data_IF_220024440467
#
_entry.id   IF_220024440467
#
_cell.length_a   1.000
_cell.length_b   1.000
_cell.length_c   1.000
_cell.angle_alpha   90.00
_cell.angle_beta   90.00
_cell.angle_gamma   90.00
#
_symmetry.space_group_name_H-M   'P 1'
#
loop_
_entity.id
_entity.type
_entity.pdbx_description
1 polymer ?
#
# COMPACT_ATOMS: atom_id res chain seq x y z
N UNK A 1 -8.68 4.45 -28.36
CA UNK A 1 -9.26 3.33 -28.31
C UNK A 1 -7.24 2.87 -28.08
N UNK A 2 -6.60 3.43 -29.16
CA UNK A 2 -5.03 3.74 -28.42
C UNK A 2 -4.81 3.93 -27.27
N UNK A 3 -4.98 4.71 -26.33
CA UNK A 3 -5.08 5.28 -25.16
C UNK A 3 -5.51 4.43 -23.74
N UNK A 4 -6.95 3.71 -24.00
CA UNK A 4 -7.39 2.50 -22.95
C UNK A 4 -5.73 1.67 -23.16
N UNK A 5 -5.46 1.05 -24.38
CA UNK A 5 -4.19 -0.08 -24.24
C UNK A 5 -3.15 1.21 -23.74
N UNK A 6 -2.65 1.99 -23.54
CA UNK A 6 -1.96 3.06 -23.05
C UNK A 6 -1.60 2.81 -21.42
N UNK A 7 -3.09 3.14 -21.26
CA UNK A 7 -3.48 3.25 -19.92
C UNK A 7 -3.03 1.39 -18.91
N UNK A 8 -3.58 0.57 -19.79
CA UNK A 8 -3.50 -0.64 -19.10
C UNK A 8 -1.84 -0.73 -19.28
N UNK A 9 -1.07 -0.60 -20.57
CA UNK A 9 0.46 -0.64 -20.19
C UNK A 9 0.72 -0.07 -19.54
N UNK A 10 0.50 0.99 -18.96
CA UNK A 10 1.24 2.04 -18.27
C UNK A 10 0.93 1.56 -16.42
N UNK A 11 -0.34 0.76 -16.12
CA UNK A 11 -0.85 0.18 -15.18
C UNK A 11 -0.02 -1.36 -14.87
N UNK A 12 0.40 -2.08 -16.13
CA UNK A 12 1.15 -3.49 -16.10
C UNK A 12 2.63 -3.18 -15.75
N UNK A 13 3.13 -2.05 -16.12
CA UNK A 13 4.57 -1.41 -15.68
C UNK A 13 5.01 -1.17 -14.14
N UNK A 14 3.95 -0.48 -13.89
CA UNK A 14 3.86 0.32 -12.74
C UNK A 14 4.05 -0.87 -11.49
N UNK A 15 2.53 -1.94 -11.76
CA UNK A 15 2.55 -3.39 -11.21
C UNK A 15 3.30 -4.22 -11.09
N UNK A 16 4.21 -4.33 -12.26
CA UNK A 16 5.57 -5.02 -12.41
C UNK A 16 6.70 -4.81 -11.27
N UNK A 17 6.60 -3.06 -11.33
CA UNK A 17 8.08 -2.30 -10.61
C UNK A 17 7.09 -2.83 -8.90
N UNK A 18 6.15 -2.52 -8.55
CA UNK A 18 5.39 -2.83 -6.69
C UNK A 18 5.66 -4.41 -6.82
N UNK A 19 5.66 -5.36 -7.89
CA UNK A 19 5.77 -6.75 -7.50
C UNK A 19 7.01 -6.83 -7.10
N UNK A 20 8.31 -6.89 -7.45
CA UNK A 20 9.57 -6.72 -7.76
C UNK A 20 9.69 -5.91 -6.26
N UNK A 21 9.29 -5.00 -5.46
CA UNK A 21 9.85 -4.11 -4.57
C UNK A 21 9.59 -5.04 -3.49
N UNK A 22 7.93 -5.20 -3.31
CA UNK A 22 7.12 -6.11 -1.97
C UNK A 22 7.97 -7.85 -2.29
N UNK A 23 8.58 -8.08 -3.57
CA UNK A 23 8.93 -9.88 -3.40
C UNK A 23 10.35 -9.69 -2.86
N UNK A 24 11.19 -8.40 -3.02
CA UNK A 24 12.30 -8.22 -2.53
C UNK A 24 12.40 -8.15 -1.01
N UNK A 25 11.22 -7.04 -0.41
CA UNK A 25 10.84 -6.94 0.83
C UNK A 25 10.37 -8.72 1.55
N UNK A 26 9.82 -9.04 0.63
CA UNK A 26 9.04 -10.20 1.04
C UNK A 26 10.14 -11.35 1.35
N UNK A 27 11.78 -11.48 0.83
CA UNK A 27 12.66 -12.22 0.96
C UNK A 27 13.48 -12.12 2.59
N UNK A 28 13.30 -10.83 3.39
CA UNK A 28 13.45 -10.42 4.09
C UNK A 28 12.49 -10.93 5.28
N UNK A 29 11.10 -10.63 5.07
CA UNK A 29 10.04 -10.25 5.92
C UNK A 29 8.76 -10.62 5.75
N UNK A 30 8.64 -11.92 4.37
CA UNK A 30 7.13 -11.98 4.06
C UNK A 30 6.32 -11.49 3.61
N UNK A 31 6.72 -10.41 3.10
CA UNK A 31 5.99 -9.24 2.53
C UNK A 31 4.89 -9.66 0.93
N UNK A 32 4.57 -10.56 0.69
CA UNK A 32 3.98 -10.56 -0.15
C UNK A 32 2.85 -10.89 -0.22
N UNK A 33 2.17 -10.38 -0.93
CA UNK A 33 0.67 -10.04 -1.04
C UNK A 33 0.38 -9.69 -2.67
N UNK A 34 -1.16 -9.64 -2.56
CA UNK A 34 -1.82 -8.94 -3.92
C UNK A 34 -1.98 -7.96 -3.54
N UNK A 35 -1.56 -7.25 -4.84
CA UNK A 35 -1.29 -5.54 -5.06
C UNK A 35 -2.45 -5.21 -6.40
N UNK A 36 -3.17 -4.17 -6.53
CA UNK A 36 -3.52 -3.87 -7.67
C UNK A 36 -3.54 -2.24 -7.67
N UNK A 37 -3.48 -2.05 -9.03
CA UNK A 37 -2.88 -0.48 -9.87
C UNK A 37 -4.09 0.07 -10.98
N UNK A 38 -4.56 1.15 -10.40
CA UNK A 38 -5.29 2.15 -10.77
C UNK A 38 -4.70 3.06 -11.88
N UNK A 39 -5.12 3.51 -12.83
CA UNK A 39 -4.82 4.52 -13.52
C UNK A 39 -6.45 5.10 -13.56
N UNK A 40 -5.90 6.71 -13.09
CA UNK A 40 -7.43 7.89 -13.28
C UNK A 40 -6.87 8.31 -14.35
N UNK A 41 -7.54 8.78 -14.81
CA UNK A 41 -8.09 10.42 -15.50
C UNK A 41 -7.93 11.42 -14.61
N UNK A 42 -7.47 12.41 -14.24
CA UNK A 42 -7.92 13.42 -13.67
C UNK A 42 -8.16 14.81 -14.14
N UNK A 43 -8.22 14.72 -15.64
CA UNK A 43 -9.09 15.61 -16.26
C UNK A 43 -7.20 16.28 -17.24
N UNK A 44 -7.84 17.25 -17.98
CA UNK A 44 -6.55 18.27 -18.70
C UNK A 44 -5.30 16.93 -18.94
N UNK A 45 -5.72 15.88 -19.69
CA UNK A 45 -4.58 15.48 -20.12
C UNK A 45 -3.98 14.60 -18.58
N UNK A 46 -4.33 14.74 -17.62
CA UNK A 46 -3.52 14.38 -16.67
C UNK A 46 -3.19 12.99 -16.13
N UNK A 47 -3.11 12.36 -15.89
CA UNK A 47 -3.24 11.03 -15.99
C UNK A 47 -2.65 10.54 -14.33
N UNK A 48 -3.57 10.10 -13.29
CA UNK A 48 -3.28 9.72 -11.73
C UNK A 48 -2.86 8.22 -11.99
N UNK A 49 -1.65 7.60 -10.80
CA UNK A 49 -1.37 6.69 -10.62
C UNK A 49 -1.97 6.24 -9.29
N UNK A 50 -2.33 5.39 -9.01
CA UNK A 50 -2.90 4.77 -7.47
C UNK A 50 -2.67 3.18 -7.19
N UNK A 51 -2.13 2.65 -6.10
CA UNK A 51 -2.05 1.52 -6.09
C UNK A 51 -3.05 0.97 -4.47
N UNK A 52 -2.95 -0.16 -4.65
CA UNK A 52 -3.40 -0.85 -3.15
C UNK A 52 -2.91 -2.11 -3.02
N UNK A 53 -3.01 -2.88 -1.45
CA UNK A 53 -2.37 -3.84 -1.06
C UNK A 53 -4.07 -4.49 -0.41
N UNK A 54 -3.73 -6.37 -0.69
CA UNK A 54 -4.62 -6.92 0.07
C UNK A 54 -4.76 -6.04 1.45
N UNK A 55 -3.92 -6.05 2.30
CA UNK A 55 -3.62 -5.24 3.54
C UNK A 55 -3.81 -4.17 3.69
N UNK A 56 -4.64 -3.69 4.31
CA UNK A 56 -4.99 -2.14 4.92
C UNK A 56 -5.59 -1.73 3.83
N UNK A 57 -5.07 -0.42 3.71
CA UNK A 57 -5.59 0.47 2.28
C UNK A 57 -4.32 0.35 1.18
N UNK A 58 -3.10 0.80 1.72
CA UNK A 58 -2.20 0.36 1.02
C UNK A 58 -1.29 0.39 2.39
N UNK A 59 -0.48 -0.96 2.52
CA UNK A 59 0.84 -1.02 3.47
C UNK A 59 1.80 -1.17 2.69
N UNK A 60 2.66 -0.28 3.18
CA UNK A 60 4.25 0.17 2.48
C UNK A 60 5.37 -0.57 3.69
N UNK A 61 5.42 -1.56 3.70
CA UNK A 61 7.04 -1.82 4.39
C UNK A 61 8.19 -0.85 4.45
N UNK A 62 8.84 -0.57 5.89
CA UNK A 62 10.05 0.34 5.26
C UNK A 62 10.94 0.13 4.34
N UNK A 63 11.41 -1.56 3.92
CA UNK A 63 12.12 -1.34 2.48
C UNK A 63 11.20 -1.62 1.08
N UNK A 64 10.19 -1.18 0.92
CA UNK A 64 9.39 -0.98 0.17
C UNK A 64 9.54 0.27 -0.77
N UNK A 65 10.31 0.11 -1.93
CA UNK A 65 9.92 1.39 -2.61
C UNK A 65 8.98 1.31 -3.66
N UNK A 66 8.52 2.76 -3.81
CA UNK A 66 7.48 3.21 -5.08
C UNK A 66 8.12 3.45 -6.20
N UNK A 67 7.20 3.81 -7.44
CA UNK A 67 7.39 3.65 -8.72
C UNK A 67 6.96 5.46 -8.56
N UNK A 68 8.17 6.62 -9.36
CA UNK A 68 7.78 7.91 -9.14
C UNK A 68 6.45 8.42 -9.70
N UNK A 69 6.03 8.82 -8.93
CA UNK A 69 4.34 9.17 -9.24
C UNK A 69 3.41 8.13 -9.23
N UNK A 70 3.46 7.46 -7.99
CA UNK A 70 2.47 6.49 -7.83
C UNK A 70 1.97 6.88 -6.07
N UNK A 71 0.53 7.05 -6.10
CA UNK A 71 0.14 6.86 -4.97
C UNK A 71 -0.49 6.32 -3.78
N UNK A 72 0.08 6.04 -3.15
CA UNK A 72 -0.89 4.68 -2.19
C UNK A 72 -2.14 5.33 -1.75
N UNK A 73 -3.07 4.07 -2.28
CA UNK A 73 -4.52 4.19 -2.00
C UNK A 73 -5.13 5.16 -0.81
N UNK A 74 -4.19 4.79 0.72
CA UNK A 74 -4.23 5.23 1.81
C UNK A 74 -3.52 6.63 1.89
N UNK A 75 -3.19 7.15 0.85
CA UNK A 75 -2.93 9.07 0.96
C UNK A 75 -3.52 9.62 -0.17
N UNK A 76 -4.40 8.83 -1.19
CA UNK A 76 -4.95 9.70 -1.68
C UNK A 76 -6.51 10.48 -1.37
N UNK A 77 -6.69 11.31 -1.88
CA UNK A 77 -7.46 12.64 -1.41
C UNK A 77 -9.06 11.97 -1.60
N UNK A 78 -9.41 11.28 -2.73
CA UNK A 78 -10.65 10.51 -2.84
C UNK A 78 -10.77 8.91 -2.35
N UNK A 79 -9.82 8.95 -1.15
CA UNK A 79 -9.63 7.06 -0.65
C UNK A 79 -10.91 7.02 0.05
N UNK A 80 -11.17 5.37 0.04
CA UNK A 80 -12.75 5.52 0.59
C UNK A 80 -12.32 4.95 2.18
N UNK A 81 -13.47 5.09 2.59
CA UNK A 81 -14.21 4.71 3.84
C UNK A 81 -12.70 3.58 4.69
N UNK A 82 -11.99 3.81 5.79
CA UNK A 82 -11.54 2.65 6.54
C UNK A 82 -12.27 1.30 6.23
N UNK A 83 -13.43 0.85 6.71
CA UNK A 83 -13.92 -0.51 6.81
C UNK A 83 -13.36 -0.97 4.95
N UNK A 84 -13.07 -0.51 3.95
CA UNK A 84 -12.51 -1.22 2.78
C UNK A 84 -10.81 -1.51 3.54
N UNK A 85 -10.48 -0.98 4.50
CA UNK A 85 -9.18 -1.41 4.58
C UNK A 85 -9.04 -3.12 5.44
N UNK A 86 -10.28 -3.15 5.40
CA UNK A 86 -10.52 -4.93 6.45
C UNK A 86 -10.68 -5.51 4.47
N UNK A 87 -10.65 -5.18 3.47
CA UNK A 87 -11.30 -6.02 2.63
C UNK A 87 -9.74 -6.74 1.42
N UNK A 88 -9.92 -8.25 1.74
CA UNK A 88 -8.55 -9.19 1.12
C UNK A 88 -8.37 -8.60 -0.47
N UNK A 89 -9.61 -8.46 -1.16
CA UNK A 89 -9.13 -8.40 -2.48
C UNK A 89 -9.00 -6.19 -2.89
N UNK A 90 -7.43 -6.46 -3.07
CA UNK A 90 -6.99 -4.73 -3.63
C UNK A 90 -8.06 -3.83 -4.21
N UNK A 91 -8.50 -4.87 -5.40
CA UNK A 91 -9.17 -4.00 -6.59
C UNK A 91 -10.60 -3.44 -6.18
N UNK A 92 -11.51 -4.27 -4.94
CA UNK A 92 -12.43 -3.92 -4.54
C UNK A 92 -11.94 -2.03 -3.90
N UNK A 93 -11.26 -2.36 -3.29
CA UNK A 93 -10.81 -0.61 -2.35
C UNK A 93 -10.27 0.08 -3.76
N UNK A 94 -9.66 -0.12 -4.85
CA UNK A 94 -9.36 0.92 -5.68
C UNK A 94 -10.90 1.29 -6.83
N UNK A 95 -11.42 0.40 -6.82
CA UNK A 95 -12.65 0.63 -7.77
C UNK A 95 -13.98 1.66 -7.52
N UNK A 96 -13.89 1.67 -6.27
CA UNK A 96 -14.58 2.96 -5.26
C UNK A 96 -13.91 4.16 -5.89
N UNK A 97 -12.83 4.47 -6.65
CA UNK A 97 -11.89 5.80 -7.21
C UNK A 97 -13.26 6.09 -8.09
N UNK A 98 -13.53 7.62 -8.35
CA UNK A 98 -13.82 8.06 -9.42
C UNK A 98 -12.58 8.02 -10.11
N UNK A 99 -12.97 8.22 -11.78
CA UNK A 99 -12.34 8.36 -12.90
C UNK A 99 -11.08 7.39 -13.52
N UNK A 100 -11.36 6.16 -13.30
CA UNK A 100 -10.62 5.08 -13.49
C UNK A 100 -10.77 4.75 -14.76
N UNK A 101 -9.51 4.33 -15.64
CA UNK A 101 -9.68 4.33 -17.28
C UNK A 101 -8.60 3.38 -17.26
N UNK A 102 -8.26 2.19 -16.29
CA UNK A 102 -7.34 1.52 -16.17
C UNK A 102 -6.82 1.17 -14.95
N UNK A 103 -7.33 -0.47 -15.24
CA UNK A 103 -7.26 -1.09 -13.33
C UNK A 103 -6.57 -2.26 -13.36
N UNK A 104 -5.45 -2.98 -12.90
CA UNK A 104 -4.89 -4.57 -13.13
C UNK A 104 -4.51 -4.78 -11.90
N UNK A 105 -4.84 -6.31 -11.97
CA UNK A 105 -4.21 -6.95 -10.33
C UNK A 105 -3.14 -8.04 -10.71
N UNK A 106 -2.59 -8.15 -9.63
CA UNK A 106 -2.10 -9.46 -9.44
C UNK A 106 -2.46 -10.68 -8.75
N UNK A 107 -3.80 -10.68 -8.32
CA UNK A 107 -4.74 -11.32 -7.71
C UNK A 107 -5.81 -12.01 -9.37
N UNK A 108 -6.10 -13.24 -9.47
CA UNK A 108 -7.10 -13.75 -10.18
C UNK A 108 -8.13 -13.31 -9.65
N UNK A 109 -9.20 -12.84 -9.90
CA UNK A 109 -10.47 -11.94 -9.18
C UNK A 109 -11.44 -11.71 -9.89
N UNK A 110 -12.60 -11.88 -9.63
CA UNK A 110 -13.83 -11.48 -10.51
C UNK A 110 -14.14 -10.04 -11.21
N UNK A 111 -13.86 -9.58 -10.06
CA UNK A 111 -14.25 -7.91 -10.40
C UNK A 111 -13.12 -7.17 -11.29
N UNK A 112 -11.98 -7.46 -12.04
CA UNK A 112 -11.36 -7.17 -13.20
C UNK A 112 -10.90 -8.07 -14.27
N UNK A 113 -11.43 -7.71 -15.06
CA UNK A 113 -10.91 -8.65 -16.17
C UNK A 113 -9.60 -8.33 -16.50
N UNK A 114 -8.58 -7.67 -16.18
CA UNK A 114 -7.38 -7.78 -16.49
C UNK A 114 -6.69 -8.02 -15.09
N UNK A 115 -5.64 -9.04 -15.19
CA UNK A 115 -4.66 -9.60 -14.21
C UNK A 115 -3.20 -9.79 -14.90
N UNK A 116 -2.25 -9.35 -14.12
CA UNK A 116 -1.12 -9.62 -14.50
C UNK A 116 -0.14 -11.24 -13.61
N UNK A 117 0.11 -11.82 -14.86
CA UNK A 117 0.70 -13.08 -14.48
C UNK A 117 2.29 -12.65 -14.17
N UNK A 118 2.69 -13.94 -13.16
CA UNK A 118 4.30 -14.08 -13.10
C UNK A 118 5.21 -13.78 -14.49
N UNK A 119 4.94 -14.44 -15.48
CA UNK A 119 5.86 -14.47 -17.05
C UNK A 119 5.59 -13.08 -17.27
N UNK A 120 4.27 -12.52 -16.94
CA UNK A 120 4.17 -10.99 -17.43
C UNK A 120 5.00 -10.06 -17.14
N UNK A 121 5.24 -10.12 -15.67
CA UNK A 121 5.77 -9.06 -15.22
C UNK A 121 7.37 -9.64 -15.11
N UNK A 122 7.98 -10.20 -15.05
CA UNK A 122 9.28 -11.00 -15.51
C UNK A 122 9.53 -9.93 -16.84
N UNK A 123 8.96 -10.28 -18.10
CA UNK A 123 9.11 -9.88 -19.45
C UNK A 123 9.32 -8.40 -19.72
N UNK A 124 8.78 -7.78 -18.93
CA UNK A 124 8.24 -6.02 -17.70
C UNK A 124 9.80 -5.93 -17.64
N UNK A 125 10.73 -6.44 -16.55
CA UNK A 125 11.38 -6.72 -15.70
C UNK A 125 12.48 -6.31 -16.41
N UNK A 126 12.66 -7.51 -17.34
CA UNK A 126 13.58 -8.27 -18.33
C UNK A 126 14.05 -7.34 -19.36
N UNK A 127 13.05 -6.56 -19.86
CA UNK A 127 12.68 -5.49 -20.90
C UNK A 127 13.59 -3.92 -20.55
N UNK A 128 13.59 -3.91 -19.23
CA UNK A 128 13.91 -2.96 -18.44
C UNK A 128 13.05 -1.37 -18.79
N UNK A 129 11.79 -1.51 -18.98
CA UNK A 129 11.01 -0.80 -19.12
C UNK A 129 10.34 -0.04 -17.96
N UNK A 130 10.58 -0.46 -16.66
CA UNK A 130 9.51 -0.54 -15.57
C UNK A 130 9.98 0.75 -15.39
N UNK A 131 9.30 1.32 -14.74
CA UNK A 131 9.97 2.92 -13.82
C UNK A 131 10.30 3.05 -12.78
N UNK A 132 11.57 3.56 -12.46
CA UNK A 132 11.98 3.45 -11.42
C UNK A 132 11.70 3.58 -9.97
N UNK A 133 12.16 2.83 -8.64
CA UNK A 133 11.59 3.21 -7.94
C UNK A 133 12.35 3.61 -6.53
N UNK A 134 11.50 4.79 -5.64
CA UNK A 134 12.30 5.37 -4.56
C UNK A 134 11.78 5.15 -3.41
N UNK A 135 12.16 5.48 -2.09
CA UNK A 135 11.44 5.35 -1.03
C UNK A 135 10.71 6.79 -0.55
N UNK A 136 9.71 7.19 -1.11
CA UNK A 136 9.44 8.53 -0.56
C UNK A 136 8.51 8.23 0.53
N UNK A 137 9.57 8.57 1.91
CA UNK A 137 7.71 8.61 3.17
C UNK A 137 8.33 10.19 3.71
N UNK A 138 6.95 10.61 4.00
CA UNK A 138 6.66 11.81 4.37
C UNK A 138 7.97 13.22 4.35
N UNK A 139 8.33 12.90 3.12
CA UNK A 139 9.33 13.98 2.25
C UNK A 139 8.49 15.46 3.00
N UNK A 140 7.34 15.44 3.32
CA UNK A 140 6.91 16.78 3.05
C UNK A 140 6.26 17.22 4.61
N UNK A 141 6.55 16.17 5.99
CA UNK A 141 6.62 16.60 6.90
C UNK A 141 7.82 16.94 7.85
N UNK A 142 7.06 17.88 8.66
CA UNK A 142 8.43 18.42 9.60
C UNK A 142 8.76 17.74 10.32
N UNK A 143 9.53 18.05 11.03
CA UNK A 143 10.29 16.94 11.75
C UNK A 143 9.42 17.07 13.36
N UNK A 144 9.56 18.55 13.88
CA UNK A 144 8.34 18.50 15.04
C UNK A 144 6.73 18.18 15.24
N UNK A 145 6.22 18.01 13.56
CA UNK A 145 5.25 17.39 13.64
C UNK A 145 5.25 15.96 14.03
N UNK A 146 6.21 15.27 13.24
CA UNK A 146 6.49 13.99 13.44
C UNK A 146 6.40 13.21 14.85
N UNK A 147 7.17 14.07 16.17
CA UNK A 147 7.29 13.49 17.40
C UNK A 147 5.92 13.56 18.01
N UNK A 148 5.01 14.83 17.36
CA UNK A 148 3.77 14.72 17.83
C UNK A 148 2.75 13.75 17.74
N UNK A 149 2.62 13.34 16.37
CA UNK A 149 2.04 12.20 16.13
C UNK A 149 2.68 10.95 16.13
N UNK A 150 4.00 11.06 16.38
CA UNK A 150 4.61 9.38 17.21
C UNK A 150 3.84 9.47 19.11
N UNK A 151 3.57 10.57 19.17
CA UNK A 151 3.43 10.64 20.83
C UNK A 151 2.16 10.21 21.00
N UNK A 152 1.14 10.66 19.92
CA UNK A 152 -0.75 10.25 20.00
C UNK A 152 -0.58 9.06 19.76
N UNK A 153 0.10 8.12 18.33
CA UNK A 153 0.10 6.45 18.23
C UNK A 153 0.46 5.92 19.20
N UNK A 154 1.73 6.26 19.83
CA UNK A 154 2.22 5.30 20.79
C UNK A 154 1.13 5.25 21.93
N UNK A 155 0.58 6.68 22.21
CA UNK A 155 -0.14 6.67 23.43
C UNK A 155 -1.84 5.67 23.26
N UNK A 156 -1.86 5.41 22.16
CA UNK A 156 -3.40 4.54 21.48
C UNK A 156 -3.14 2.71 22.14
N UNK A 157 -1.46 2.65 22.39
CA UNK A 157 -1.10 1.24 22.37
C UNK A 157 -0.20 0.78 23.52
N UNK A 158 -0.55 -0.15 24.18
CA UNK A 158 0.64 -0.82 24.83
C UNK A 158 1.36 -2.01 24.43
N UNK A 159 2.44 -1.81 25.16
CA UNK A 159 3.60 -3.05 24.60
C UNK A 159 3.69 -3.07 23.29
N UNK A 160 4.46 -2.11 22.78
CA UNK A 160 5.06 -2.39 21.43
C UNK A 160 5.22 -3.15 21.36
N UNK A 161 5.46 -4.08 19.96
CA UNK A 161 6.17 -5.18 19.72
C UNK A 161 5.94 -5.57 18.20
N UNK A 162 6.74 -4.31 17.46
CA UNK A 162 6.45 -4.62 15.99
C UNK A 162 6.73 -6.25 15.02
N UNK A 163 8.21 -6.69 15.75
CA UNK A 163 8.39 -7.66 15.33
C UNK A 163 7.16 -9.03 15.51
N UNK A 164 6.52 -8.84 17.01
CA UNK A 164 5.45 -9.86 16.96
C UNK A 164 3.92 -9.90 16.11
N UNK A 165 3.97 -8.50 16.40
CA UNK A 165 3.08 -7.75 15.76
C UNK A 165 3.00 -7.75 14.16
N UNK A 166 3.89 -8.27 13.31
CA UNK A 166 3.97 -8.37 12.23
C UNK A 166 4.00 -9.57 11.65
N UNK A 167 4.40 -10.56 13.07
CA UNK A 167 4.00 -12.07 12.91
C UNK A 167 2.61 -12.02 12.78
N UNK A 168 2.10 -11.47 13.54
CA UNK A 168 0.47 -11.95 14.14
C UNK A 168 -0.48 -12.02 12.51
N UNK A 169 0.14 -10.80 11.98
CA UNK A 169 -0.23 -9.90 10.95
C UNK A 169 -0.45 -10.82 9.78
N UNK A 170 1.16 -11.26 9.41
CA UNK A 170 1.03 -12.44 8.34
C UNK A 170 0.27 -13.60 8.98
N UNK A 171 0.13 -14.18 10.30
CA UNK A 171 -0.81 -15.36 10.58
C UNK A 171 -2.25 -15.07 10.49
N UNK A 172 -2.49 -13.47 10.43
CA UNK A 172 -4.31 -13.40 10.06
C UNK A 172 -4.46 -13.09 8.92
N UNK A 173 -3.58 -12.82 7.78
CA UNK A 173 -3.82 -12.77 6.56
C UNK A 173 -4.69 -13.71 5.67
N UNK A 174 -5.41 -13.74 5.15
CA UNK A 174 -6.53 -14.66 3.75
C UNK A 174 -7.00 -15.19 4.84
N UNK A 175 -7.28 -15.08 5.85
CA UNK A 175 -8.24 -15.99 6.59
C UNK A 175 -10.00 -16.18 6.36
N UNK A 176 -9.97 -14.55 5.28
CA UNK A 176 -11.57 -14.95 4.81
C UNK A 176 -11.73 -14.54 3.48
N UNK A 177 -12.41 -15.04 2.37
CA UNK A 177 -12.99 -14.88 1.54
C UNK A 177 -12.63 -13.29 0.77
N UNK A 178 -13.44 -12.36 1.34
CA UNK A 178 -13.75 -11.12 1.25
C UNK A 178 -12.70 -9.99 2.30
N UNK A 179 -13.05 -10.50 3.73
CA UNK A 179 -12.72 -9.49 4.64
C UNK A 179 -11.87 -10.34 5.75
N UNK A 180 -10.69 -9.49 6.23
CA UNK A 180 -10.33 -9.92 7.42
C UNK A 180 -10.48 -9.89 8.56
N UNK A 181 -10.18 -10.91 9.71
CA UNK A 181 -10.58 -10.74 11.05
C UNK A 181 -10.88 -9.45 11.59
N UNK A 182 -11.95 -9.14 12.93
CA UNK A 182 -12.39 -8.48 13.15
C UNK A 182 -11.23 -7.73 14.39
N UNK A 183 -9.66 -8.80 14.52
CA UNK A 183 -9.08 -8.93 15.31
C UNK A 183 -7.42 -7.94 13.84
N UNK A 184 -7.84 -7.98 13.06
CA UNK A 184 -6.50 -7.73 12.13
C UNK A 184 -6.46 -6.12 12.31
N UNK A 185 -7.46 -4.94 12.28
CA UNK A 185 -7.09 -3.65 12.09
C UNK A 185 -6.99 -3.09 13.57
N UNK A 186 -7.31 -3.39 14.89
CA UNK A 186 -6.22 -3.35 16.29
C UNK A 186 -4.60 -3.46 15.88
N UNK A 187 -4.63 -5.22 15.83
CA UNK A 187 -3.15 -5.31 15.73
C UNK A 187 -2.23 -4.67 14.36
N UNK A 188 -2.88 -4.09 13.31
CA UNK A 188 -2.20 -3.04 12.54
C UNK A 188 -1.83 -1.95 12.99
N UNK A 189 -2.88 -1.62 13.74
CA UNK A 189 -2.76 -0.01 14.02
C UNK A 189 -1.22 -0.35 15.71
N UNK A 190 -1.50 -1.53 16.07
CA UNK A 190 -0.44 -1.51 16.92
C UNK A 190 1.06 -1.78 16.09
N UNK A 191 1.31 -2.42 15.08
CA UNK A 191 1.95 -2.58 14.37
C UNK A 191 2.75 -1.54 13.71
N UNK A 192 1.76 -0.68 12.81
CA UNK A 192 2.22 0.85 12.32
C UNK A 192 3.02 1.61 13.54
N UNK A 193 2.44 1.44 14.34
CA UNK A 193 2.67 2.54 15.80
C UNK A 193 4.16 1.98 16.23
N UNK A 194 4.58 0.81 16.52
CA UNK A 194 5.80 0.38 16.82
C UNK A 194 6.79 0.59 15.59
N UNK A 195 6.16 0.27 13.66
CA UNK A 195 7.51 0.49 13.00
C UNK A 195 7.82 1.93 12.78
N UNK A 196 6.43 3.08 13.29
CA UNK A 196 6.99 4.31 13.63
C UNK A 196 8.05 4.85 14.78
N UNK A 197 8.11 3.78 15.76
CA UNK A 197 8.81 4.21 16.97
C UNK A 197 10.33 3.84 15.79
N UNK A 198 10.66 2.85 15.40
CA UNK A 198 11.91 2.30 14.66
C UNK A 198 11.88 3.16 13.54
N UNK A 199 11.40 4.05 12.92
CA UNK A 199 11.97 4.96 11.73
C UNK A 199 12.44 6.20 12.87
N UNK A 200 11.70 6.78 13.70
CA UNK A 200 11.79 7.59 14.43
C UNK A 200 13.11 7.86 15.38
N UNK A 201 13.74 6.29 15.95
CA UNK A 201 14.55 6.09 16.30
C UNK A 201 16.38 5.95 15.26
N UNK A 202 15.82 5.61 14.38
CA UNK A 202 16.57 5.67 12.87
C UNK A 202 17.38 6.98 12.47
N UNK A 203 15.94 8.22 12.57
CA UNK A 203 16.24 9.45 12.29
C UNK A 203 15.32 9.70 11.10
N UNK A 204 14.79 8.76 10.44
CA UNK A 204 13.52 8.58 9.26
C UNK A 204 12.48 9.41 10.08
N UNK A 205 12.29 10.69 10.24
CA UNK A 205 11.09 11.73 11.06
C UNK A 205 10.12 11.69 9.73
N UNK A 206 10.39 11.58 8.17
CA UNK A 206 8.89 11.23 7.52
C UNK A 206 8.45 10.64 7.60
N UNK A 207 9.14 9.17 7.57
CA UNK A 207 8.42 8.14 7.51
C UNK A 207 8.14 7.70 9.11
N UNK A 208 8.71 8.19 9.79
CA UNK A 208 7.78 8.17 11.83
C UNK A 208 6.67 8.41 11.72
N UNK A 209 6.49 10.07 10.98
CA UNK A 209 5.53 10.72 10.62
C UNK A 209 3.89 9.97 9.84
N UNK A 210 4.33 9.14 8.90
CA UNK A 210 3.42 8.75 7.93
C UNK A 210 3.25 7.52 8.79
N UNK A 211 4.04 6.92 9.45
CA UNK A 211 3.39 5.35 9.96
C UNK A 211 2.22 5.79 11.09
N UNK A 212 2.77 6.90 11.76
CA UNK A 212 1.78 7.44 13.35
C UNK A 212 0.42 7.65 12.56
N UNK A 213 1.07 8.35 11.80
CA UNK A 213 -0.88 9.20 10.87
C UNK A 213 -1.68 7.75 10.69
N UNK A 214 -0.76 7.14 10.23
CA UNK A 214 -1.38 5.30 9.48
C UNK A 214 -1.83 4.81 10.82
N UNK A 215 -1.07 4.73 11.96
CA UNK A 215 -1.34 3.95 13.33
C UNK A 215 -2.56 4.41 13.61
N UNK A 216 -3.31 6.09 14.17
CA UNK A 216 -4.28 7.00 14.67
C UNK A 216 -5.19 6.62 13.71
N UNK A 217 -5.05 6.26 12.66
CA UNK A 217 -6.47 6.13 11.64
C UNK A 217 -6.87 5.14 11.43
N UNK A 218 -5.97 3.69 11.54
CA UNK A 218 -6.36 2.47 12.10
C UNK A 218 -6.63 2.18 13.33
N UNK A 219 -6.61 2.45 14.33
CA UNK A 219 -6.88 2.41 15.60
C UNK A 219 -8.36 3.54 15.88
N UNK A 220 -8.37 4.34 14.96
CA UNK A 220 -9.95 4.93 15.12
C UNK A 220 -11.20 3.92 14.43
N UNK A 221 -10.80 3.15 14.02
CA UNK A 221 -11.62 2.31 13.12
C UNK A 221 -12.07 1.18 13.19
N UNK A 222 -11.45 0.56 14.88
CA UNK A 222 -10.78 -0.63 15.74
C UNK A 222 -12.08 -0.09 16.77
#
# INVERSE_FOLDING_TARGET
MDDLREHERLAHLVLASLRSEYHRAGEHQEWYQHLAVAVLDEGEGRTGLVFATSDGLSVIPADVALPHGVTPLADHPARPDLALAGYTDPTVKLAVLPGIVALVSTAEGANTGTHQTVEQANELLDAEVTPSCSIPRGEWVEPSSAAELLGQAVALHKNLDPEHDAHTLRGLRWFGDAQQPPSYLPIFSRWLAGEAVVAYERGDHGAAAWLAQQAIEAGGAA
#
